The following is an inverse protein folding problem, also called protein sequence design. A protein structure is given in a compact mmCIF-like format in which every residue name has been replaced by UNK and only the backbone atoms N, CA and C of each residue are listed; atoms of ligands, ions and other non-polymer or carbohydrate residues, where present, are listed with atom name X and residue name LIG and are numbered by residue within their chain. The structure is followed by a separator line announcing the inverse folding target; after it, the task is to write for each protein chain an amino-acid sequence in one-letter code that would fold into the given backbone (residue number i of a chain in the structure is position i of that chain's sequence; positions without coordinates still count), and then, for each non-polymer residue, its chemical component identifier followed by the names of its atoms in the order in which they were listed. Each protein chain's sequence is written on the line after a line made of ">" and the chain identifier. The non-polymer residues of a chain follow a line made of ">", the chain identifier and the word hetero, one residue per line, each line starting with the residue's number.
data_IF_383473558225
#
_entry.id   IF_383473558225
#
_cell.length_a   1.000
_cell.length_b   1.000
_cell.length_c   1.000
_cell.angle_alpha   90.00
_cell.angle_beta   90.00
_cell.angle_gamma   90.00
#
_symmetry.space_group_name_H-M   'P 1'
#
loop_
_entity.id
_entity.type
_entity.pdbx_description
1 polymer ?
#
# COMPACT_ATOMS: atom_id res chain seq x y z
N UNK A 1 9.28 -1.67 -9.15
CA UNK A 1 8.76 -1.63 -7.68
C UNK A 1 7.37 -1.20 -7.86
N UNK A 2 6.23 -1.59 -7.52
CA UNK A 2 4.57 -1.15 -7.79
C UNK A 2 4.16 -1.59 -6.80
N UNK A 3 3.52 -0.65 -6.25
CA UNK A 3 2.93 -0.51 -4.82
C UNK A 3 1.32 0.09 -5.45
N UNK A 4 0.51 -0.69 -5.50
CA UNK A 4 -1.14 0.11 -6.41
C UNK A 4 -1.98 0.61 -4.86
N UNK A 5 -2.10 1.71 -5.28
CA UNK A 5 -3.43 2.07 -4.10
C UNK A 5 -4.47 2.33 -4.49
N UNK A 6 -5.98 1.45 -4.15
CA UNK A 6 -7.28 1.37 -4.80
C UNK A 6 -7.90 2.11 -3.87
N UNK A 7 -9.18 2.68 -4.28
CA UNK A 7 -10.06 2.94 -3.09
C UNK A 7 -11.24 2.34 -3.63
N UNK A 8 -11.63 1.50 -2.89
CA UNK A 8 -13.17 0.50 -3.48
C UNK A 8 -13.73 0.65 -2.76
N UNK A 9 -13.81 1.55 -1.73
CA UNK A 9 -14.89 2.28 -0.87
C UNK A 9 -14.64 3.33 -0.51
N UNK A 10 -15.80 4.65 0.26
CA UNK A 10 -15.52 5.33 0.85
C UNK A 10 -14.29 5.36 2.17
N UNK A 11 -13.61 6.24 2.22
CA UNK A 11 -12.54 6.27 3.22
C UNK A 11 -11.65 4.60 3.42
N UNK A 12 -11.99 4.13 2.49
CA UNK A 12 -10.91 2.30 2.72
C UNK A 12 -9.74 2.80 1.47
N UNK A 13 -8.46 2.46 1.96
CA UNK A 13 -7.53 2.75 0.82
C UNK A 13 -6.86 1.12 1.27
N UNK A 14 -6.90 0.44 -0.10
CA UNK A 14 -6.10 -0.78 -0.07
C UNK A 14 -4.81 -0.72 -1.19
N UNK A 15 -3.85 -1.15 -0.46
CA UNK A 15 -2.24 -1.43 -0.61
C UNK A 15 -2.62 -2.57 -1.26
N UNK A 16 -1.97 -2.83 -2.80
CA UNK A 16 -1.61 -4.09 -3.20
C UNK A 16 -0.19 -4.32 -4.02
N UNK A 17 0.58 -4.76 -2.79
CA UNK A 17 1.90 -5.50 -3.47
C UNK A 17 2.03 -6.23 -4.56
N UNK A 18 2.18 -5.51 -5.71
CA UNK A 18 2.48 -6.58 -7.06
C UNK A 18 4.10 -6.84 -7.19
N UNK A 19 4.06 -8.35 -6.69
CA UNK A 19 5.28 -8.90 -6.92
C UNK A 19 5.03 -10.02 -6.64
N UNK A 20 4.76 -10.99 -7.75
CA UNK A 20 3.97 -12.66 -8.20
C UNK A 20 5.54 -13.36 -7.96
N UNK A 21 6.11 -13.01 -9.19
CA UNK A 21 7.44 -13.40 -9.36
C UNK A 21 8.87 -13.61 -8.69
N UNK A 22 8.79 -12.56 -7.86
CA UNK A 22 9.78 -12.63 -6.83
C UNK A 22 9.26 -12.87 -5.25
N UNK A 23 8.38 -13.45 -5.24
CA UNK A 23 7.97 -14.14 -3.72
C UNK A 23 7.84 -13.01 -2.84
N UNK A 24 7.40 -11.98 -2.90
CA UNK A 24 7.63 -11.05 -1.79
C UNK A 24 8.95 -10.94 -1.10
N UNK A 25 9.62 -11.06 -1.17
CA UNK A 25 11.37 -10.45 -0.35
C UNK A 25 10.84 -9.16 -0.56
N UNK A 26 10.68 -9.36 1.28
CA UNK A 26 10.37 -8.38 2.13
C UNK A 26 11.86 -7.53 1.91
N UNK A 27 12.48 -6.67 0.73
CA UNK A 27 13.38 -6.43 0.52
C UNK A 27 13.20 -4.83 1.08
N UNK A 28 14.24 -4.27 1.48
CA UNK A 28 14.03 -2.77 2.27
C UNK A 28 13.11 -1.58 1.24
N UNK A 29 13.44 -2.11 -0.35
CA UNK A 29 12.53 -1.03 -0.98
C UNK A 29 11.07 -1.37 -1.20
N UNK A 30 10.63 -2.82 -0.54
CA UNK A 30 9.04 -2.96 -0.78
C UNK A 30 8.75 -2.22 0.93
N UNK A 31 9.51 -2.21 2.07
CA UNK A 31 9.17 -1.82 3.27
C UNK A 31 9.39 -0.21 3.22
N UNK A 32 10.06 0.24 2.03
CA UNK A 32 10.17 1.89 2.15
C UNK A 32 8.99 2.20 1.39
N UNK A 33 8.91 1.38 -0.25
CA UNK A 33 7.31 2.25 -0.68
C UNK A 33 5.72 1.83 -0.04
N UNK A 34 5.70 0.84 0.82
CA UNK A 34 4.70 0.67 2.04
C UNK A 34 4.73 1.83 2.68
N UNK A 35 5.85 2.06 3.32
CA UNK A 35 6.04 3.11 4.31
C UNK A 35 5.27 5.11 2.91
N UNK A 36 6.29 4.96 2.43
CA UNK A 36 5.60 6.12 1.86
C UNK A 36 3.91 6.08 1.36
N UNK A 37 3.39 4.87 1.05
CA UNK A 37 2.23 4.89 0.97
C UNK A 37 1.40 5.39 1.95
N UNK A 38 1.93 4.58 2.96
CA UNK A 38 1.05 5.06 4.63
C UNK A 38 1.20 6.26 4.51
N UNK A 39 2.37 6.97 4.26
CA UNK A 39 2.20 7.87 5.01
C UNK A 39 1.14 9.39 4.11
N UNK A 40 1.92 8.87 2.88
CA UNK A 40 0.52 9.19 1.95
C UNK A 40 -1.05 9.49 2.39
N UNK A 41 -1.20 8.12 3.06
CA UNK A 41 -2.69 7.87 3.27
C UNK A 41 -3.18 8.48 4.65
N UNK A 42 -1.92 8.59 5.65
CA UNK A 42 -2.07 9.15 6.85
C UNK A 42 -2.46 10.89 6.44
N UNK A 43 -2.05 11.52 5.67
CA UNK A 43 -1.99 12.51 5.53
C UNK A 43 -3.79 13.26 4.76
N UNK A 44 -4.33 12.22 4.45
CA UNK A 44 -5.64 11.94 3.74
C UNK A 44 -6.72 11.68 5.01
N UNK A 45 -7.23 12.88 5.32
CA UNK A 45 -7.88 12.74 6.36
C UNK A 45 -9.63 11.84 5.82
N UNK A 46 -10.30 12.15 5.11
CA UNK A 46 -10.94 11.10 4.19
C UNK A 46 -10.56 9.67 4.21
N UNK A 47 -9.47 8.84 4.39
CA UNK A 47 -8.89 7.64 4.53
C UNK A 47 -8.90 7.17 6.16
N UNK A 48 -10.07 6.58 6.24
CA UNK A 48 -9.99 5.87 7.89
C UNK A 48 -9.56 4.46 7.95
N UNK A 49 -9.39 3.36 6.97
CA UNK A 49 -8.89 2.41 6.94
C UNK A 49 -8.06 1.82 5.96
N UNK A 50 -6.98 1.44 6.30
CA UNK A 50 -6.13 0.76 5.40
C UNK A 50 -5.97 -0.59 5.07
N UNK A 51 -6.42 -1.52 4.04
CA UNK A 51 -5.60 -2.30 3.46
C UNK A 51 -4.69 -2.92 3.24
N UNK A 52 -3.70 -4.29 3.40
CA UNK A 52 -2.82 -4.35 2.69
C UNK A 52 -3.06 -5.31 2.33
N UNK A 53 -2.50 -5.79 0.86
CA UNK A 53 -2.54 -7.30 0.62
C UNK A 53 -1.40 -7.23 -0.75
N UNK A 54 -1.24 -9.04 -0.78
CA UNK A 54 -0.34 -9.03 -2.09
C UNK A 54 -0.59 -10.77 -2.65
#
# INVERSE_FOLDING_TARGET
>A
MSVEVTRPQPAVAVVTLARPEKRNALSIAVRDAVSDALDALAADEDVKVVVITG
#
